data_IF_815069003005
#
_entry.id   IF_815069003005
#
_cell.length_a   1.000
_cell.length_b   1.000
_cell.length_c   1.000
_cell.angle_alpha   90.00
_cell.angle_beta   90.00
_cell.angle_gamma   90.00
#
_symmetry.space_group_name_H-M   'P 1'
#
loop_
_entity.id
_entity.type
_entity.pdbx_description
1 polymer ?
#
# COMPACT_ATOMS: atom_id res chain seq x y z
N UNK A 1 -18.39 5.09 -15.69
CA UNK A 1 -16.95 4.05 -16.38
C UNK A 1 -16.22 5.45 -17.65
N UNK A 2 -15.28 5.31 -17.14
CA UNK A 2 -14.51 6.43 -18.38
C UNK A 2 -14.85 6.03 -19.92
N UNK A 3 -15.25 5.73 -20.54
CA UNK A 3 -14.86 5.44 -21.99
C UNK A 3 -13.66 6.36 -22.84
N UNK A 4 -12.64 5.06 -23.00
CA UNK A 4 -11.42 5.32 -23.60
C UNK A 4 -11.71 5.31 -24.96
N UNK A 5 -11.42 5.88 -26.09
CA UNK A 5 -12.40 6.10 -27.72
C UNK A 5 -11.60 6.86 -28.31
N UNK A 6 -10.38 7.69 -28.23
CA UNK A 6 -9.41 8.36 -28.68
C UNK A 6 -8.19 7.60 -28.26
N UNK A 7 -7.24 7.70 -29.57
CA UNK A 7 -6.14 6.71 -30.01
C UNK A 7 -4.45 7.98 -30.05
N UNK A 8 -4.04 8.06 -29.29
CA UNK A 8 -2.66 8.72 -29.77
C UNK A 8 -2.27 7.96 -29.78
N UNK A 9 -1.00 8.04 -31.26
CA UNK A 9 -0.34 7.36 -31.63
C UNK A 9 0.69 8.21 -32.11
N UNK A 10 2.40 7.15 -31.17
CA UNK A 10 3.64 7.66 -31.34
C UNK A 10 4.65 6.64 -32.20
N UNK A 11 5.22 7.89 -32.77
CA UNK A 11 6.49 6.64 -33.48
C UNK A 11 7.61 6.87 -32.32
N UNK A 12 7.92 5.70 -31.86
CA UNK A 12 9.80 5.48 -31.05
C UNK A 12 10.50 4.49 -32.01
N UNK A 13 11.65 4.77 -31.52
CA UNK A 13 12.57 3.68 -31.45
C UNK A 13 12.31 2.28 -30.93
N UNK A 14 13.00 1.20 -31.36
CA UNK A 14 12.82 0.13 -31.10
C UNK A 14 13.47 -0.24 -29.40
N UNK A 15 14.53 0.53 -28.97
CA UNK A 15 15.07 0.78 -27.87
C UNK A 15 14.53 1.71 -26.60
N UNK A 16 13.08 2.59 -27.49
CA UNK A 16 12.67 3.47 -26.85
C UNK A 16 11.18 2.58 -25.93
N UNK A 17 10.92 1.96 -27.42
CA UNK A 17 9.60 0.88 -26.81
C UNK A 17 10.05 0.02 -26.08
N UNK A 18 10.97 -0.51 -25.80
CA UNK A 18 11.76 -1.55 -24.73
C UNK A 18 11.84 -0.88 -23.28
N UNK A 19 12.33 0.64 -23.77
CA UNK A 19 12.48 1.18 -22.32
C UNK A 19 11.29 1.67 -21.22
N UNK A 20 10.01 1.96 -22.42
CA UNK A 20 8.90 2.10 -21.77
C UNK A 20 8.54 1.06 -21.00
N UNK A 21 8.69 -0.29 -22.04
CA UNK A 21 7.91 -1.05 -21.62
C UNK A 21 8.61 -1.58 -19.93
N UNK A 22 9.71 -1.76 -19.79
CA UNK A 22 10.81 -1.63 -19.03
C UNK A 22 9.66 -0.75 -17.40
N UNK A 23 9.85 0.52 -17.88
CA UNK A 23 9.23 1.51 -16.89
C UNK A 23 8.13 0.98 -16.09
N UNK A 24 7.12 0.48 -17.32
CA UNK A 24 5.61 0.32 -17.11
C UNK A 24 5.66 -0.96 -16.04
N UNK A 25 6.46 -1.88 -16.47
CA UNK A 25 6.64 -2.90 -15.58
C UNK A 25 7.29 -2.63 -14.14
N UNK A 26 8.55 -2.56 -13.92
CA UNK A 26 8.82 -1.35 -12.91
C UNK A 26 7.93 -0.95 -11.93
N UNK A 27 6.75 -0.08 -12.50
CA UNK A 27 6.12 0.35 -11.85
C UNK A 27 4.46 -0.39 -11.63
N UNK A 28 4.65 -1.42 -12.03
CA UNK A 28 3.46 -2.19 -12.29
C UNK A 28 2.32 -2.36 -12.66
N UNK A 29 2.25 -1.07 -13.27
CA UNK A 29 1.26 -0.81 -14.79
C UNK A 29 1.02 -1.31 -15.52
N UNK A 30 -0.22 -1.22 -16.44
CA UNK A 30 -0.11 -1.24 -18.12
C UNK A 30 0.43 -0.45 -18.81
N UNK A 31 1.18 -0.51 -19.72
CA UNK A 31 1.82 0.29 -20.73
C UNK A 31 0.80 1.54 -21.31
N UNK A 32 -0.43 1.43 -21.30
CA UNK A 32 -1.37 2.74 -21.68
C UNK A 32 -1.87 3.26 -20.45
N UNK A 33 -1.86 2.53 -19.30
CA UNK A 33 -2.08 3.56 -17.67
C UNK A 33 -0.72 3.79 -17.19
N UNK A 34 0.36 3.49 -17.38
CA UNK A 34 1.83 4.11 -17.28
C UNK A 34 1.97 5.51 -17.99
N UNK A 35 1.96 5.36 -19.45
CA UNK A 35 2.08 6.23 -20.27
C UNK A 35 0.73 7.42 -20.40
N UNK A 36 -0.02 7.29 -19.99
CA UNK A 36 -1.06 8.11 -19.88
C UNK A 36 -1.22 9.11 -18.65
N UNK A 37 -0.26 8.36 -17.34
CA UNK A 37 -0.27 8.98 -16.22
C UNK A 37 1.01 9.82 -16.56
N UNK A 38 2.08 9.24 -17.48
CA UNK A 38 3.45 10.56 -17.47
C UNK A 38 2.97 11.09 -17.90
N UNK A 39 2.10 11.29 -19.26
CA UNK A 39 1.36 12.31 -20.24
C UNK A 39 0.80 13.36 -19.62
N UNK A 40 0.12 13.06 -18.67
CA UNK A 40 -1.11 13.78 -17.52
C UNK A 40 -0.14 14.43 -16.47
N UNK A 41 0.76 14.13 -16.11
CA UNK A 41 2.05 14.81 -15.20
C UNK A 41 1.58 14.59 -13.84
N UNK A 42 0.86 12.97 -13.74
CA UNK A 42 0.30 12.51 -12.26
C UNK A 42 1.77 11.79 -12.16
N UNK A 43 1.40 11.24 -10.38
CA UNK A 43 2.81 11.02 -9.64
C UNK A 43 2.12 9.45 -10.00
N UNK A 44 3.58 8.53 -10.02
CA UNK A 44 3.02 7.34 -9.96
C UNK A 44 4.08 6.58 -8.49
N UNK A 45 3.43 6.72 -7.36
CA UNK A 45 4.04 5.42 -6.67
C UNK A 45 4.09 4.08 -6.69
N UNK A 46 4.93 3.57 -6.55
CA UNK A 46 4.99 1.95 -6.09
C UNK A 46 5.65 1.72 -4.52
N UNK A 47 4.47 1.21 -4.06
CA UNK A 47 4.30 1.10 -2.58
C UNK A 47 4.76 -0.17 -1.99
N UNK A 48 6.19 -1.25 -2.32
CA UNK A 48 6.31 -2.51 -1.93
C UNK A 48 6.06 -2.54 -0.49
N UNK A 49 5.76 -3.31 -0.22
CA UNK A 49 5.85 -4.05 1.64
C UNK A 49 4.39 -3.60 2.15
N UNK A 50 3.70 -3.00 1.19
CA UNK A 50 2.54 -2.50 2.74
C UNK A 50 2.07 -3.97 3.03
N UNK A 51 1.49 -4.85 1.64
CA UNK A 51 0.67 -5.87 2.36
C UNK A 51 1.30 -6.66 3.49
N UNK A 52 2.67 -6.57 3.79
CA UNK A 52 3.48 -7.42 4.82
C UNK A 52 3.25 -6.74 6.01
N UNK A 53 3.51 -5.24 5.72
CA UNK A 53 3.04 -4.59 6.80
C UNK A 53 1.85 -4.75 7.48
N UNK A 54 0.64 -4.58 6.90
CA UNK A 54 -0.71 -5.31 7.16
C UNK A 54 -0.70 -6.47 7.43
N UNK A 55 -0.48 -7.19 7.05
CA UNK A 55 -0.49 -8.32 7.57
C UNK A 55 0.25 -8.36 8.80
N UNK A 56 1.24 -8.12 9.50
CA UNK A 56 1.96 -8.16 10.74
C UNK A 56 1.17 -7.27 11.71
N UNK A 57 0.42 -6.49 11.20
CA UNK A 57 -0.48 -4.87 12.17
C UNK A 57 -1.69 -6.04 12.19
N UNK A 58 -2.61 -7.35 11.44
CA UNK A 58 -3.54 -7.93 11.63
C UNK A 58 -2.92 -9.12 12.97
N UNK A 59 -1.71 -9.43 12.49
CA UNK A 59 -1.14 -10.80 13.47
C UNK A 59 -1.23 -10.32 15.29
N UNK A 60 -0.54 -8.72 14.89
CA UNK A 60 -0.74 -8.09 16.62
C UNK A 60 -2.06 -7.42 16.39
N UNK A 61 -2.98 -7.53 15.94
CA UNK A 61 -4.63 -7.88 16.22
C UNK A 61 -4.97 -8.80 16.98
N UNK A 62 -4.77 -9.36 16.57
CA UNK A 62 -5.58 -10.96 16.87
C UNK A 62 -4.36 -11.06 18.21
N UNK A 63 -3.34 -11.23 18.92
CA UNK A 63 -2.72 -11.50 19.82
C UNK A 63 -3.54 -10.33 20.97
N UNK A 64 -3.89 -9.39 20.49
CA UNK A 64 -4.20 -8.54 21.29
C UNK A 64 -6.28 -8.61 21.31
N UNK A 65 -6.82 -9.58 21.06
CA UNK A 65 -7.90 -9.78 20.91
C UNK A 65 -7.67 -11.23 21.78
N UNK A 66 -7.04 -12.26 21.43
CA UNK A 66 -6.81 -13.03 22.54
C UNK A 66 -6.37 -13.23 24.06
N UNK A 67 -5.84 -11.86 23.98
CA UNK A 67 -5.38 -11.25 25.54
C UNK A 67 -6.42 -10.54 26.46
N UNK A 68 -7.26 -10.02 25.16
CA UNK A 68 -8.36 -9.42 25.43
C UNK A 68 -9.47 -10.29 26.53
N UNK A 69 -9.41 -11.36 25.52
CA UNK A 69 -10.47 -12.50 26.12
C UNK A 69 -9.96 -13.52 27.01
N UNK A 70 -8.58 -13.49 27.35
CA UNK A 70 -8.19 -14.37 28.57
C UNK A 70 -8.49 -13.57 29.70
N UNK A 71 -8.01 -12.21 29.44
CA UNK A 71 -8.12 -11.00 30.89
C UNK A 71 -9.80 -10.89 31.19
N UNK A 72 -10.73 -11.14 29.97
CA UNK A 72 -11.88 -11.04 30.76
C UNK A 72 -12.64 -11.84 31.25
N UNK A 73 -11.98 -13.57 31.12
CA UNK A 73 -12.45 -14.83 31.76
C UNK A 73 -11.53 -15.09 33.24
N UNK A 74 -11.09 -13.98 33.80
CA UNK A 74 -10.45 -13.61 34.84
C UNK A 74 -8.71 -14.25 34.74
N UNK A 75 -9.15 -15.16 33.59
CA UNK A 75 -7.31 -15.80 33.40
C UNK A 75 -5.84 -14.64 33.55
N UNK A 76 -6.09 -13.83 33.79
CA UNK A 76 -5.38 -12.78 33.81
C UNK A 76 -4.99 -11.78 34.91
N UNK A 77 -4.60 -11.35 35.78
CA UNK A 77 -4.57 -10.64 37.17
C UNK A 77 -3.63 -9.24 36.94
N UNK A 78 -3.30 -9.22 36.13
CA UNK A 78 -2.85 -7.66 35.70
C UNK A 78 -1.60 -7.79 34.34
N UNK A 79 -1.65 -6.76 33.50
CA UNK A 79 -0.64 -6.72 32.73
C UNK A 79 -1.44 -5.21 31.86
N UNK A 80 -0.28 -4.26 32.13
CA UNK A 80 -0.90 -3.03 31.85
C UNK A 80 -0.04 -3.08 30.00
N UNK A 81 -1.09 -2.57 29.39
CA UNK A 81 -1.17 -3.13 27.84
C UNK A 81 -0.98 -1.51 27.42
N UNK A 82 -1.07 -0.48 28.27
CA UNK A 82 -0.64 1.23 27.48
C UNK A 82 0.32 1.19 26.86
N UNK A 83 1.35 0.80 27.15
CA UNK A 83 2.76 0.87 26.36
C UNK A 83 2.29 0.49 24.75
N UNK A 84 2.08 -1.24 24.51
CA UNK A 84 1.72 -1.78 23.38
C UNK A 84 0.43 -1.00 22.67
N UNK A 85 -0.55 -0.75 23.05
CA UNK A 85 -1.57 0.10 22.42
C UNK A 85 -1.47 1.36 21.88
N UNK A 86 -0.20 2.04 22.52
CA UNK A 86 0.01 3.56 22.20
C UNK A 86 0.95 3.38 21.01
N UNK A 87 2.24 2.78 20.79
CA UNK A 87 3.10 2.29 19.84
C UNK A 87 2.31 1.63 18.62
N UNK A 88 1.69 0.91 19.26
CA UNK A 88 0.60 0.27 18.07
C UNK A 88 -0.36 1.05 17.63
N UNK A 89 -0.52 1.80 18.07
CA UNK A 89 -1.61 3.46 17.58
C UNK A 89 -0.55 3.77 16.67
N UNK A 90 0.70 4.02 17.15
CA UNK A 90 1.34 5.38 16.12
C UNK A 90 1.96 4.60 14.99
N UNK A 91 2.09 3.49 15.19
CA UNK A 91 2.42 2.66 13.88
C UNK A 91 1.32 2.37 12.88
N UNK A 92 -0.35 2.10 13.54
CA UNK A 92 -1.60 2.15 12.91
C UNK A 92 -1.47 3.80 11.93
N UNK A 93 -1.45 4.61 12.19
CA UNK A 93 -1.66 6.33 12.15
C UNK A 93 -0.36 6.63 11.22
N UNK A 94 0.91 5.80 10.93
CA UNK A 94 2.11 6.27 10.04
C UNK A 94 1.56 5.42 8.78
N UNK A 95 1.11 4.33 8.96
CA UNK A 95 0.69 3.40 7.98
C UNK A 95 -0.55 3.88 7.29
N UNK A 96 -1.39 4.96 8.01
CA UNK A 96 -2.22 5.70 7.45
C UNK A 96 -1.89 7.04 6.65
N UNK A 97 -1.02 7.27 7.31
CA UNK A 97 -0.86 7.93 6.62
C UNK A 97 0.13 8.28 5.05
N UNK A 98 1.15 6.87 5.18
CA UNK A 98 1.52 6.61 4.08
C UNK A 98 0.78 5.88 3.02
N UNK A 99 -0.61 5.64 3.34
CA UNK A 99 -1.80 4.93 2.44
C UNK A 99 -2.18 6.94 1.61
N UNK A 100 -1.94 7.35 2.40
CA UNK A 100 -2.76 8.77 2.14
C UNK A 100 -1.86 9.58 0.79
N UNK A 101 -0.92 9.63 1.07
CA UNK A 101 0.27 9.96 0.02
C UNK A 101 0.49 8.85 -0.92
N UNK A 102 -0.24 7.78 -1.08
CA UNK A 102 0.30 7.28 -1.82
C UNK A 102 -1.00 7.40 -3.05
N UNK A 103 -1.82 8.10 -3.00
CA UNK A 103 -3.28 8.50 -3.78
C UNK A 103 -2.94 9.35 -4.55
#
# INVERSE_FOLDING_TARGET
MRKKNTTIAIRCTEEESRHIHKLAERHGLKLNDFVMRCALGKKIFVAHGIDEIVRQQKAIGRNLNQIATLANMDRLTAVNFQPLLDEHRKVTEMIGQLLREVK
#
